data_IF_760902416348
#
_entry.id   IF_760902416348
#
_cell.length_a   1.000
_cell.length_b   1.000
_cell.length_c   1.000
_cell.angle_alpha   90.00
_cell.angle_beta   90.00
_cell.angle_gamma   90.00
#
_symmetry.space_group_name_H-M   'P 1'
#
loop_
_entity.id
_entity.type
_entity.pdbx_description
1 polymer ?
#
# COMPACT_ATOMS: atom_id res chain seq x y z
N UNK A 1 24.98 106.25 82.63
CA UNK A 1 24.13 108.00 83.00
C UNK A 1 22.50 107.37 82.81
N UNK A 2 22.10 107.83 84.41
CA UNK A 2 20.36 108.47 84.63
C UNK A 2 19.60 106.84 83.92
N UNK A 3 19.01 106.11 84.97
CA UNK A 3 18.06 107.09 85.72
C UNK A 3 16.60 107.34 85.55
N UNK A 4 15.35 106.96 85.90
CA UNK A 4 14.34 107.33 85.90
C UNK A 4 13.42 106.15 85.25
N UNK A 5 12.86 105.63 86.56
CA UNK A 5 11.21 106.04 87.19
C UNK A 5 10.05 106.54 86.33
N UNK A 6 8.85 105.86 86.00
CA UNK A 6 7.87 105.32 87.39
C UNK A 6 7.00 105.96 87.24
N UNK A 7 6.15 105.58 87.60
CA UNK A 7 4.33 106.03 87.88
C UNK A 7 3.48 105.02 87.22
N UNK A 8 2.25 104.64 87.84
CA UNK A 8 1.32 104.62 89.29
C UNK A 8 -0.09 104.84 88.30
N UNK A 9 -0.95 104.21 88.79
CA UNK A 9 -2.49 104.78 88.57
C UNK A 9 -3.15 103.53 88.68
N UNK A 10 -3.71 102.92 89.60
CA UNK A 10 -5.01 102.59 89.33
C UNK A 10 -6.13 103.29 89.70
N UNK A 11 -7.45 103.27 90.45
CA UNK A 11 -8.02 102.14 90.88
C UNK A 11 -9.67 101.51 90.48
N UNK A 12 -9.91 100.49 90.59
CA UNK A 12 -11.89 100.70 91.25
C UNK A 12 -12.25 99.11 91.44
N UNK A 13 -12.71 99.18 92.30
CA UNK A 13 -13.72 97.50 92.47
C UNK A 13 -14.83 97.19 92.17
N UNK A 14 -15.48 96.17 92.31
CA UNK A 14 -16.36 96.12 92.29
C UNK A 14 -16.44 94.46 92.10
N UNK A 15 -16.52 94.07 93.16
CA UNK A 15 -16.70 91.94 93.23
C UNK A 15 -18.27 91.88 93.56
N UNK A 16 -18.32 90.63 93.21
CA UNK A 16 -19.67 90.03 93.30
C UNK A 16 -19.15 88.28 93.19
N UNK A 17 -18.90 87.63 94.32
CA UNK A 17 -18.90 86.16 93.94
C UNK A 17 -20.20 85.36 93.30
N UNK A 18 -19.97 84.32 92.86
CA UNK A 18 -20.46 82.86 93.26
C UNK A 18 -21.19 82.08 91.77
N UNK A 19 -20.74 81.42 91.21
CA UNK A 19 -21.37 80.42 90.43
C UNK A 19 -20.36 79.27 89.47
N UNK A 20 -20.03 77.68 89.91
CA UNK A 20 -19.06 77.39 89.26
C UNK A 20 -19.75 76.94 87.93
N UNK A 21 -18.54 76.54 87.33
CA UNK A 21 -18.31 75.62 86.06
C UNK A 21 -19.40 75.80 84.76
N UNK A 22 -17.91 75.80 83.88
CA UNK A 22 -18.26 75.18 82.71
C UNK A 22 -17.26 75.87 81.74
N UNK A 23 -15.92 74.70 81.71
CA UNK A 23 -14.83 74.77 80.82
C UNK A 23 -15.46 75.20 79.25
N UNK A 24 -15.57 76.22 78.52
CA UNK A 24 -15.43 75.90 77.10
C UNK A 24 -14.47 75.55 76.39
N UNK A 25 -14.54 74.11 76.75
CA UNK A 25 -13.85 73.04 75.92
C UNK A 25 -14.51 73.41 74.40
N UNK A 26 -13.62 74.38 73.72
CA UNK A 26 -14.08 74.14 72.09
C UNK A 26 -14.56 72.70 71.30
N UNK A 27 -15.46 72.28 71.61
CA UNK A 27 -16.33 71.25 71.04
C UNK A 27 -15.60 71.13 69.31
N UNK A 28 -14.36 70.72 69.20
CA UNK A 28 -13.62 70.19 68.46
C UNK A 28 -14.77 69.01 67.24
N UNK A 29 -15.51 69.85 66.54
CA UNK A 29 -16.63 69.00 65.97
C UNK A 29 -15.81 67.52 65.57
N UNK A 30 -15.62 66.22 65.76
CA UNK A 30 -14.98 64.88 65.20
C UNK A 30 -15.83 65.23 63.82
N UNK A 31 -17.11 65.37 63.79
CA UNK A 31 -17.77 64.96 62.75
C UNK A 31 -17.28 65.86 61.54
N UNK A 32 -16.84 67.28 61.77
CA UNK A 32 -16.53 68.31 60.91
C UNK A 32 -15.49 68.09 60.47
N UNK A 33 -14.28 67.55 61.27
CA UNK A 33 -12.93 67.34 60.93
C UNK A 33 -13.35 66.24 60.01
N UNK A 34 -13.46 65.38 60.14
CA UNK A 34 -14.01 63.93 59.60
C UNK A 34 -14.19 64.21 57.74
N UNK A 35 -15.43 64.75 57.98
CA UNK A 35 -16.06 65.47 56.37
C UNK A 35 -14.92 66.56 55.80
N UNK A 36 -13.96 67.21 56.25
CA UNK A 36 -12.23 67.41 56.01
C UNK A 36 -11.58 66.47 55.22
N UNK A 37 -11.63 65.01 56.03
CA UNK A 37 -10.70 64.41 55.31
C UNK A 37 -11.72 63.43 54.56
N UNK A 38 -12.67 63.45 54.63
CA UNK A 38 -13.80 62.38 53.73
C UNK A 38 -13.82 63.25 52.33
N UNK A 39 -13.85 64.81 52.15
CA UNK A 39 -13.85 65.83 50.88
C UNK A 39 -12.97 65.55 50.40
N UNK A 40 -11.48 64.84 50.87
CA UNK A 40 -10.40 64.50 50.35
C UNK A 40 -9.91 63.47 50.31
N UNK A 41 -11.08 62.36 50.56
CA UNK A 41 -10.65 60.91 50.43
C UNK A 41 -9.74 60.43 49.11
N UNK A 42 -10.54 60.95 47.86
CA UNK A 42 -9.47 60.16 46.68
C UNK A 42 -8.34 60.34 46.72
N UNK A 43 -7.52 61.69 47.25
CA UNK A 43 -6.70 62.34 47.44
C UNK A 43 -5.84 61.44 48.12
N UNK A 44 -6.37 61.52 49.53
CA UNK A 44 -5.34 60.04 50.26
C UNK A 44 -5.65 59.17 50.51
N UNK A 45 -6.21 58.56 49.35
CA UNK A 45 -5.91 57.22 49.29
C UNK A 45 -5.59 57.03 48.02
N UNK A 46 -5.04 57.73 47.05
CA UNK A 46 -4.18 57.82 46.27
C UNK A 46 -2.63 57.91 46.49
N UNK A 47 -2.22 59.01 47.89
CA UNK A 47 -1.00 59.44 48.09
C UNK A 47 -0.51 58.15 49.49
N UNK A 48 -1.44 58.19 50.13
CA UNK A 48 -1.41 56.84 51.42
C UNK A 48 -0.55 55.76 51.54
N UNK A 49 0.25 55.76 51.59
CA UNK A 49 0.96 54.15 52.29
C UNK A 49 0.33 53.36 53.98
N UNK A 50 -0.69 52.70 53.66
CA UNK A 50 -1.12 52.55 54.82
C UNK A 50 0.15 51.72 55.91
N UNK A 51 1.48 51.02 55.28
CA UNK A 51 2.20 50.83 55.92
C UNK A 51 2.81 51.37 56.50
N UNK A 52 3.10 53.05 56.46
CA UNK A 52 3.83 53.88 57.29
C UNK A 52 2.89 54.74 58.24
N UNK A 53 1.63 54.43 57.76
CA UNK A 53 0.46 55.19 59.14
C UNK A 53 -0.53 54.05 60.27
N UNK A 54 0.02 52.71 60.15
CA UNK A 54 -0.24 51.52 60.60
C UNK A 54 0.56 51.94 62.13
N UNK A 55 1.72 51.41 62.22
CA UNK A 55 2.37 50.98 63.16
C UNK A 55 2.10 52.62 64.51
N UNK A 56 2.19 54.02 63.71
CA UNK A 56 2.09 54.79 64.94
C UNK A 56 0.46 54.63 65.77
N UNK A 57 -0.65 54.50 64.33
CA UNK A 57 -1.99 54.29 64.79
C UNK A 57 -2.22 53.07 65.89
N UNK A 58 -1.59 52.27 65.72
CA UNK A 58 -0.97 51.07 67.01
C UNK A 58 -0.71 51.39 67.82
N UNK A 59 0.19 52.36 68.05
CA UNK A 59 0.67 53.23 69.39
C UNK A 59 -0.43 53.91 70.01
N UNK A 60 -0.54 54.51 69.11
CA UNK A 60 -2.23 55.17 69.98
C UNK A 60 -3.22 54.71 70.76
N UNK A 61 -3.15 53.40 70.12
CA UNK A 61 -4.30 52.30 70.62
C UNK A 61 -5.99 52.59 70.00
N UNK A 62 -5.65 52.78 68.56
CA UNK A 62 -7.03 53.27 67.82
C UNK A 62 -6.72 51.72 66.88
N UNK A 63 -5.86 51.50 66.39
CA UNK A 63 -6.07 50.19 65.58
C UNK A 63 -5.05 49.13 66.67
N UNK A 64 -5.86 47.98 66.20
CA UNK A 64 -5.63 46.61 66.82
C UNK A 64 -4.99 45.50 65.23
N UNK A 65 -4.41 44.64 65.75
CA UNK A 65 -3.78 43.60 65.32
C UNK A 65 -4.09 42.79 64.18
N UNK A 66 -5.64 42.65 63.95
CA UNK A 66 -6.81 42.81 63.14
C UNK A 66 -6.78 43.12 62.61
N UNK A 67 -6.84 44.56 62.59
CA UNK A 67 -6.94 45.54 61.81
C UNK A 67 -5.91 46.20 60.72
N UNK A 68 -5.17 46.02 61.42
CA UNK A 68 -3.57 45.65 60.77
C UNK A 68 -3.74 44.84 59.58
N UNK A 69 -3.35 43.58 59.97
CA UNK A 69 -3.46 42.96 59.09
C UNK A 69 -4.59 43.02 58.12
N UNK A 70 -5.63 43.33 58.14
CA UNK A 70 -6.63 44.03 57.31
C UNK A 70 -6.75 44.88 56.21
N UNK A 71 -5.97 45.54 56.76
CA UNK A 71 -5.41 46.64 55.91
C UNK A 71 -4.44 46.23 54.84
N UNK A 72 -3.16 45.84 55.41
CA UNK A 72 -2.02 45.46 54.92
C UNK A 72 -1.97 44.33 53.74
N UNK A 73 -2.35 43.05 54.18
CA UNK A 73 -2.45 41.86 54.12
C UNK A 73 -3.86 41.13 53.14
N UNK A 74 -5.00 42.00 53.11
CA UNK A 74 -5.95 41.28 52.45
C UNK A 74 -5.81 40.75 51.15
N UNK A 75 -5.96 39.56 50.61
CA UNK A 75 -6.26 38.70 49.92
C UNK A 75 -6.92 39.51 48.45
N UNK A 76 -8.19 40.25 49.07
CA UNK A 76 -9.01 40.74 48.22
C UNK A 76 -8.54 42.43 47.73
N UNK A 77 -7.82 42.78 47.94
CA UNK A 77 -6.52 44.05 47.84
C UNK A 77 -5.90 44.01 46.06
N UNK A 78 -5.47 42.82 45.60
CA UNK A 78 -4.61 42.67 44.82
C UNK A 78 -5.43 43.51 43.39
N UNK A 79 -6.24 43.60 43.50
CA UNK A 79 -6.75 44.13 42.01
C UNK A 79 -7.13 45.81 42.00
N UNK A 80 -6.94 46.50 43.23
CA UNK A 80 -7.61 47.95 43.41
C UNK A 80 -6.21 48.40 44.56
N UNK A 81 -5.41 49.11 43.80
CA UNK A 81 -4.01 49.75 44.87
C UNK A 81 -4.65 50.97 45.61
N UNK A 82 -5.77 51.01 45.73
CA UNK A 82 -6.77 52.13 46.73
C UNK A 82 -7.72 51.26 47.78
N UNK A 83 -8.08 50.09 47.46
CA UNK A 83 -8.85 49.49 48.31
C UNK A 83 -8.21 49.08 50.05
N UNK A 84 -7.13 48.86 50.26
CA UNK A 84 -6.48 49.20 51.49
C UNK A 84 -6.39 50.21 52.58
N UNK A 85 -6.52 51.67 51.24
CA UNK A 85 -5.96 52.42 51.81
C UNK A 85 -7.24 53.14 52.12
N UNK A 86 -8.41 52.30 51.15
CA UNK A 86 -10.37 53.54 51.53
C UNK A 86 -10.90 53.04 52.67
N UNK A 87 -9.85 51.16 53.08
CA UNK A 87 -10.29 50.35 54.20
C UNK A 87 -9.43 50.95 55.56
N UNK A 88 -8.17 51.98 55.40
CA UNK A 88 -7.57 52.33 56.30
C UNK A 88 -8.92 53.50 56.57
N UNK A 89 -9.07 54.18 55.87
CA UNK A 89 -10.15 55.51 56.41
C UNK A 89 -11.48 54.85 56.89
N UNK A 90 -12.17 54.23 56.80
CA UNK A 90 -13.55 53.28 57.13
C UNK A 90 -13.15 52.60 58.20
N UNK A 91 -11.89 52.16 58.96
CA UNK A 91 -12.10 51.74 60.27
C UNK A 91 -11.80 53.01 60.73
N UNK A 92 -10.91 54.01 60.20
CA UNK A 92 -10.73 55.21 61.44
C UNK A 92 -11.98 55.67 61.43
N UNK A 93 -12.72 56.14 60.76
CA UNK A 93 -13.81 56.64 60.57
C UNK A 93 -15.09 55.90 62.18
N UNK A 94 -15.08 54.60 61.81
CA UNK A 94 -15.95 53.75 63.56
C UNK A 94 -14.87 53.88 64.15
N UNK A 95 -13.94 54.57 64.66
CA UNK A 95 -13.45 54.92 65.66
C UNK A 95 -13.44 56.20 66.64
N UNK A 96 -14.56 57.24 65.93
CA UNK A 96 -15.00 58.04 65.78
C UNK A 96 -13.73 59.12 66.07
N UNK A 97 -13.96 60.24 67.35
CA UNK A 97 -13.01 61.38 67.66
C UNK A 97 -11.47 61.32 67.56
N UNK A 98 -11.20 59.74 68.33
CA UNK A 98 -10.06 58.96 68.70
C UNK A 98 -9.27 58.59 67.19
N UNK A 99 -9.94 58.50 66.40
CA UNK A 99 -9.60 57.97 65.11
C UNK A 99 -9.27 59.20 64.18
N UNK A 100 -10.02 60.00 63.90
CA UNK A 100 -9.83 61.53 63.91
C UNK A 100 -8.51 62.03 63.69
N UNK A 101 -8.16 62.57 65.26
CA UNK A 101 -6.95 63.29 65.43
C UNK A 101 -5.89 62.44 65.33
N UNK A 102 -5.78 61.16 66.11
CA UNK A 102 -4.65 60.33 65.78
C UNK A 102 -4.23 59.72 64.46
N UNK A 103 -5.15 59.80 63.25
CA UNK A 103 -5.01 59.85 62.09
C UNK A 103 -4.07 61.62 61.50
N UNK A 104 -4.99 62.19 62.13
CA UNK A 104 -4.58 63.69 61.43
C UNK A 104 -2.87 63.89 61.90
N UNK A 105 -2.54 63.58 63.16
CA UNK A 105 -1.12 63.06 63.74
C UNK A 105 -0.48 62.33 62.94
N UNK A 106 -0.80 60.94 62.79
CA UNK A 106 -0.13 60.62 61.66
C UNK A 106 0.10 60.97 60.47
N UNK A 107 -0.72 61.97 59.84
CA UNK A 107 -0.37 62.65 58.77
C UNK A 107 0.43 63.53 58.72
N UNK A 108 0.64 64.22 59.66
CA UNK A 108 1.14 65.76 60.22
C UNK A 108 2.54 64.84 59.71
N UNK A 109 2.78 64.11 60.73
CA UNK A 109 4.35 63.19 60.71
C UNK A 109 4.58 62.69 59.68
N UNK A 110 4.35 61.85 58.75
CA UNK A 110 4.17 61.13 57.55
C UNK A 110 4.38 61.80 56.47
N UNK A 111 3.14 62.47 56.21
CA UNK A 111 2.69 63.43 54.98
C UNK A 111 2.32 65.08 55.41
N UNK A 112 3.23 66.22 55.45
CA UNK A 112 2.99 67.15 56.03
C UNK A 112 2.35 67.93 54.82
N UNK A 113 2.61 67.83 54.09
CA UNK A 113 1.71 68.43 52.50
C UNK A 113 0.55 67.82 52.52
N UNK A 114 -0.05 66.37 52.48
CA UNK A 114 -1.37 66.42 52.96
C UNK A 114 -2.11 66.58 54.28
N UNK A 115 -1.55 66.82 55.21
CA UNK A 115 -2.20 67.30 56.98
C UNK A 115 -2.02 68.87 56.65
N UNK A 116 -1.38 69.58 56.16
CA UNK A 116 -1.45 70.64 55.26
C UNK A 116 -3.11 70.93 54.58
N UNK A 117 -3.01 70.28 53.58
CA UNK A 117 -4.02 70.52 52.71
C UNK A 117 -5.28 69.95 53.19
N UNK A 118 -5.67 68.99 54.08
CA UNK A 118 -7.01 68.52 55.34
C UNK A 118 -7.31 69.72 56.13
N UNK A 119 -6.38 70.15 56.39
CA UNK A 119 -6.63 71.09 57.72
C UNK A 119 -6.59 72.32 58.03
N UNK A 120 -5.82 72.83 56.69
CA UNK A 120 -5.78 74.33 56.36
C UNK A 120 -4.45 74.32 57.66
N UNK A 121 -3.88 73.88 58.74
CA UNK A 121 -2.80 74.30 59.39
C UNK A 121 -1.69 74.03 58.99
N UNK A 122 -0.29 74.63 59.37
CA UNK A 122 0.74 74.35 59.13
C UNK A 122 1.00 73.43 59.90
N UNK A 123 2.04 72.23 59.20
CA UNK A 123 2.44 71.01 60.15
C UNK A 123 3.65 71.09 61.44
N UNK A 124 3.51 70.97 62.48
CA UNK A 124 4.63 71.74 63.50
C UNK A 124 5.04 69.88 63.61
N UNK A 125 6.79 70.11 63.10
CA UNK A 125 7.74 69.02 63.45
C UNK A 125 8.08 68.89 64.85
N UNK A 126 6.77 67.91 65.19
CA UNK A 126 7.44 67.99 67.46
C UNK A 126 8.60 66.58 67.47
N UNK A 127 9.89 66.78 67.51
CA UNK A 127 10.81 65.91 67.21
C UNK A 127 11.49 66.03 68.98
N UNK A 128 10.95 67.16 69.21
CA UNK A 128 11.21 67.80 70.43
C UNK A 128 10.77 66.67 72.16
N UNK A 129 9.91 65.54 72.10
CA UNK A 129 9.64 64.65 72.79
C UNK A 129 10.40 63.86 73.54
N UNK A 130 11.38 63.32 72.79
CA UNK A 130 12.33 62.38 73.11
C UNK A 130 13.72 63.17 73.35
N UNK A 131 14.20 63.31 74.09
CA UNK A 131 15.32 63.73 75.34
C UNK A 131 17.01 63.05 74.04
N UNK A 132 17.37 63.78 73.93
CA UNK A 132 18.56 64.00 72.79
C UNK A 132 18.71 62.18 72.96
N UNK A 133 19.44 61.78 74.24
CA UNK A 133 19.52 60.39 74.35
C UNK A 133 18.90 59.35 74.10
N UNK A 134 17.22 59.37 73.88
CA UNK A 134 16.82 58.56 72.99
C UNK A 134 16.95 58.61 71.71
N UNK A 135 17.14 59.26 70.91
CA UNK A 135 17.30 59.99 69.40
C UNK A 135 18.33 59.34 69.34
N UNK A 136 19.46 59.59 69.94
CA UNK A 136 20.88 58.64 69.39
C UNK A 136 20.86 57.06 69.89
N UNK A 137 20.01 56.62 70.51
CA UNK A 137 19.57 55.41 70.54
C UNK A 137 18.32 54.95 69.83
N UNK A 138 17.68 55.78 68.98
CA UNK A 138 16.96 55.34 68.12
C UNK A 138 17.32 55.21 66.74
N UNK A 139 18.31 56.03 66.67
CA UNK A 139 19.36 56.08 65.50
C UNK A 139 20.43 54.93 64.93
N UNK A 140 20.72 54.67 66.52
CA UNK A 140 22.10 53.49 66.44
C UNK A 140 21.37 52.19 65.87
N UNK A 141 20.21 51.83 66.33
CA UNK A 141 19.30 50.99 66.21
C UNK A 141 18.39 50.78 64.63
N UNK A 142 18.01 51.56 64.08
CA UNK A 142 17.70 51.79 63.00
C UNK A 142 19.23 51.71 61.97
N UNK A 143 20.33 51.94 62.15
CA UNK A 143 21.88 51.66 61.24
C UNK A 143 21.71 50.24 61.61
N UNK A 144 21.93 49.71 62.59
CA UNK A 144 22.15 48.06 62.90
C UNK A 144 20.56 47.31 61.88
N UNK A 145 19.65 47.88 61.42
CA UNK A 145 18.36 47.26 61.13
C UNK A 145 18.73 47.38 59.44
N UNK A 146 19.02 48.77 59.34
CA UNK A 146 19.32 48.84 57.67
C UNK A 146 21.05 48.05 57.33
N UNK A 147 21.87 47.64 58.61
CA UNK A 147 23.02 46.96 58.33
C UNK A 147 22.83 45.57 58.39
N UNK A 148 21.90 45.09 59.06
CA UNK A 148 21.03 43.36 58.97
C UNK A 148 20.45 43.45 57.84
N UNK A 149 19.47 44.45 57.35
CA UNK A 149 18.53 44.29 55.85
C UNK A 149 19.66 43.96 54.76
N UNK A 150 20.65 45.02 55.37
CA UNK A 150 21.54 44.94 53.85
C UNK A 150 22.50 43.86 53.01
N UNK A 151 22.85 42.81 55.21
CA UNK A 151 23.39 41.89 55.00
C UNK A 151 22.15 40.42 54.24
N UNK A 152 21.17 41.06 54.32
CA UNK A 152 20.06 39.53 54.22
C UNK A 152 19.59 39.62 52.86
N UNK A 153 19.69 40.90 52.02
CA UNK A 153 19.87 41.20 50.62
C UNK A 153 20.79 40.57 50.09
N UNK A 154 22.02 41.10 50.64
CA UNK A 154 23.39 40.31 49.56
C UNK A 154 23.26 39.21 49.63
N UNK A 155 23.07 38.31 50.76
CA UNK A 155 22.69 36.97 50.11
C UNK A 155 22.18 36.05 49.87
N UNK A 156 20.82 37.02 49.78
CA UNK A 156 19.36 36.78 48.84
C UNK A 156 20.34 36.58 47.25
N UNK A 157 20.68 38.05 47.18
CA UNK A 157 21.14 38.55 45.39
C UNK A 157 22.34 36.88 45.20
N UNK A 158 22.89 36.91 46.45
CA UNK A 158 23.81 35.86 46.22
C UNK A 158 23.58 34.50 45.86
N UNK A 159 22.27 34.00 46.74
CA UNK A 159 21.33 32.63 46.13
C UNK A 159 20.91 32.80 45.25
N UNK A 160 20.17 33.87 44.76
CA UNK A 160 19.45 34.43 43.40
C UNK A 160 20.83 34.08 41.77
N UNK A 161 21.88 34.73 42.44
CA UNK A 161 23.01 34.76 41.14
C UNK A 161 23.13 33.40 41.08
N UNK A 162 23.22 32.15 41.90
CA UNK A 162 23.46 31.04 42.22
C UNK A 162 23.05 30.36 41.16
N UNK A 163 21.49 30.61 41.94
CA UNK A 163 20.37 29.70 41.21
C UNK A 163 20.39 30.24 39.01
N UNK A 164 20.73 31.48 38.99
CA UNK A 164 20.54 32.23 37.91
C UNK A 164 21.58 31.20 36.78
N UNK A 165 22.88 30.91 37.29
CA UNK A 165 24.11 30.37 36.47
C UNK A 165 23.76 29.25 36.87
N UNK A 166 23.07 28.63 37.81
CA UNK A 166 22.75 26.97 37.31
C UNK A 166 21.55 26.81 36.13
N UNK A 167 20.66 27.69 36.31
CA UNK A 167 19.52 27.46 35.10
C UNK A 167 20.18 27.83 33.62
N UNK A 168 21.12 29.07 33.80
CA UNK A 168 21.68 29.12 32.33
C UNK A 168 22.64 27.87 32.04
N UNK A 169 22.94 26.88 32.89
CA UNK A 169 24.09 26.07 31.89
C UNK A 169 23.07 25.04 31.99
N UNK A 170 21.41 24.80 32.29
CA UNK A 170 20.99 23.89 31.63
C UNK A 170 20.36 24.57 30.70
N UNK A 171 19.83 25.63 30.35
CA UNK A 171 19.45 26.08 29.44
C UNK A 171 20.50 25.83 28.20
N UNK A 172 21.65 26.33 28.55
CA UNK A 172 22.93 25.70 27.02
C UNK A 172 23.35 24.07 26.98
N UNK A 173 22.78 23.17 28.11
CA UNK A 173 22.99 22.13 28.05
C UNK A 173 21.84 21.48 26.92
N UNK A 174 20.49 22.13 27.40
CA UNK A 174 19.34 21.49 26.88
C UNK A 174 19.14 22.48 24.93
N UNK A 175 20.13 23.44 24.86
CA UNK A 175 20.34 23.77 23.34
C UNK A 175 21.11 22.84 22.75
N UNK A 176 22.11 22.62 23.02
CA UNK A 176 22.75 21.36 22.65
C UNK A 176 22.55 20.15 22.08
N UNK A 177 21.59 19.60 23.36
CA UNK A 177 20.78 18.30 23.20
C UNK A 177 19.67 18.53 21.86
N UNK A 178 18.62 19.95 22.13
CA UNK A 178 18.00 19.77 20.71
C UNK A 178 18.35 20.13 19.39
N UNK A 179 19.87 20.92 19.17
CA UNK A 179 20.50 20.86 17.70
C UNK A 179 21.09 19.32 17.51
N UNK A 180 21.13 18.79 18.31
CA UNK A 180 22.03 17.11 18.22
C UNK A 180 20.49 16.83 17.74
N UNK A 181 19.56 16.32 18.56
CA UNK A 181 17.96 15.90 17.97
C UNK A 181 17.76 16.40 16.75
N UNK A 182 17.96 18.07 16.47
CA UNK A 182 17.38 18.25 15.08
C UNK A 182 18.68 18.07 14.01
N UNK A 183 19.75 17.64 14.32
CA UNK A 183 20.66 17.13 13.57
C UNK A 183 20.14 15.28 13.26
N UNK A 184 20.26 14.71 13.98
CA UNK A 184 19.86 13.43 14.22
C UNK A 184 18.21 13.28 13.20
N UNK A 185 17.34 13.86 13.36
CA UNK A 185 16.02 14.76 12.28
C UNK A 185 15.93 14.15 11.21
N UNK A 186 17.11 15.69 11.09
CA UNK A 186 17.69 15.76 9.45
C UNK A 186 18.02 14.19 8.54
N UNK A 187 18.94 13.74 9.55
CA UNK A 187 19.26 12.65 8.90
C UNK A 187 18.37 11.89 8.69
N UNK A 188 17.60 11.18 9.84
CA UNK A 188 16.47 10.13 9.40
C UNK A 188 15.72 10.58 8.69
N UNK A 189 15.40 11.87 8.32
CA UNK A 189 14.41 12.09 7.09
C UNK A 189 15.35 11.85 5.68
N UNK A 190 16.67 12.22 6.02
CA UNK A 190 17.20 12.02 4.60
C UNK A 190 16.82 10.68 4.08
N UNK A 191 17.18 9.79 5.27
CA UNK A 191 17.49 8.43 4.89
C UNK A 191 16.15 8.00 4.53
N UNK A 192 14.89 8.71 4.81
CA UNK A 192 13.32 8.06 4.52
C UNK A 192 13.33 8.87 3.20
N UNK A 193 13.72 9.76 2.69
CA UNK A 193 13.66 10.50 1.71
C UNK A 193 14.50 9.45 0.12
N UNK A 194 15.42 8.87 0.30
CA UNK A 194 16.84 8.03 -0.24
C UNK A 194 15.79 6.67 -0.51
N UNK A 195 15.22 5.87 1.32
CA UNK A 195 14.49 4.94 0.63
C UNK A 195 12.99 5.18 -0.08
N UNK A 196 12.40 5.84 -0.05
CA UNK A 196 11.43 6.60 -0.92
C UNK A 196 11.63 6.71 -2.43
N UNK A 197 12.64 7.42 -2.52
CA UNK A 197 13.71 7.08 -4.09
C UNK A 197 13.47 5.79 -4.48
N UNK A 198 14.16 4.71 -3.84
CA UNK A 198 14.73 3.79 -4.30
C UNK A 198 13.49 2.62 -4.66
N UNK A 199 12.19 3.16 -3.79
CA UNK A 199 10.98 2.32 -3.92
C UNK A 199 9.77 2.80 -5.21
N UNK A 200 10.57 4.04 -5.49
CA UNK A 200 9.98 4.27 -6.53
C UNK A 200 10.27 4.05 -7.91
N UNK A 201 11.93 4.02 -7.97
CA UNK A 201 12.50 3.56 -9.37
C UNK A 201 12.51 1.70 -9.35
N UNK A 202 12.56 1.24 -8.33
CA UNK A 202 12.22 -0.07 -8.01
C UNK A 202 10.68 -0.27 -8.83
N UNK A 203 9.64 0.41 -8.37
CA UNK A 203 8.41 0.56 -8.93
C UNK A 203 8.11 0.50 -10.73
N UNK A 204 9.32 1.75 -10.79
CA UNK A 204 9.04 1.84 -12.16
C UNK A 204 10.22 0.68 -12.88
N UNK A 205 11.04 0.48 -12.10
CA UNK A 205 11.42 -1.37 -13.02
C UNK A 205 10.77 -2.23 -13.53
N UNK A 206 10.28 -2.21 -12.03
CA UNK A 206 9.08 -3.49 -12.10
C UNK A 206 8.26 -3.74 -13.15
N UNK A 207 7.45 -2.23 -13.40
CA UNK A 207 6.59 -1.60 -14.30
C UNK A 207 7.34 -1.79 -15.98
N UNK A 208 8.62 -1.67 -16.21
CA UNK A 208 9.31 -1.85 -17.63
C UNK A 208 9.55 -3.20 -17.97
N UNK A 209 9.77 -4.24 -16.57
CA UNK A 209 9.95 -5.18 -16.96
C UNK A 209 8.81 -6.16 -17.33
N UNK A 210 7.56 -5.80 -16.93
CA UNK A 210 6.34 -6.75 -17.21
C UNK A 210 5.75 -5.80 -18.40
N UNK A 211 6.18 -4.95 -18.99
CA UNK A 211 5.92 -4.37 -20.15
C UNK A 211 6.66 -5.22 -21.02
N UNK A 212 7.96 -5.59 -20.93
CA UNK A 212 8.86 -6.33 -21.74
C UNK A 212 8.59 -7.81 -21.63
N UNK A 213 7.99 -8.38 -20.78
CA UNK A 213 7.76 -9.61 -20.46
C UNK A 213 6.36 -9.74 -21.43
N UNK A 214 5.45 -9.01 -21.40
CA UNK A 214 4.12 -8.87 -22.26
C UNK A 214 4.62 -8.81 -23.71
N UNK A 215 5.54 -7.87 -24.00
CA UNK A 215 5.95 -7.63 -25.11
C UNK A 215 6.86 -9.27 -25.92
N UNK A 216 7.43 -9.73 -25.23
CA UNK A 216 8.57 -10.69 -25.03
C UNK A 216 7.24 -12.17 -25.58
N UNK A 217 5.85 -12.47 -24.59
CA UNK A 217 4.90 -13.30 -25.09
C UNK A 217 4.15 -12.73 -26.82
N UNK A 218 4.21 -11.94 -26.76
CA UNK A 218 3.45 -11.80 -27.65
C UNK A 218 4.42 -11.45 -29.31
N UNK A 219 5.53 -11.41 -29.06
CA UNK A 219 6.81 -11.43 -30.07
C UNK A 219 6.37 -12.96 -30.25
N UNK A 220 6.83 -13.71 -28.95
CA UNK A 220 7.15 -15.17 -29.15
C UNK A 220 6.06 -16.02 -29.68
N UNK A 221 4.43 -15.45 -29.61
CA UNK A 221 3.03 -15.81 -29.75
C UNK A 221 2.84 -16.12 -31.66
N UNK A 222 3.28 -14.63 -32.35
CA UNK A 222 3.33 -13.99 -33.36
C UNK A 222 5.24 -15.10 -34.24
N UNK A 223 5.78 -15.18 -33.78
CA UNK A 223 6.76 -16.25 -33.95
C UNK A 223 6.37 -17.47 -34.32
N UNK A 224 5.54 -18.20 -33.26
CA UNK A 224 5.04 -19.74 -33.54
C UNK A 224 3.81 -19.57 -34.62
N UNK A 225 3.48 -18.35 -34.35
CA UNK A 225 2.43 -18.20 -35.57
C UNK A 225 3.19 -18.26 -37.38
N UNK A 226 4.15 -17.63 -36.99
CA UNK A 226 4.91 -17.60 -38.39
C UNK A 226 5.70 -19.28 -38.77
N UNK A 227 5.91 -19.85 -38.04
CA UNK A 227 6.61 -20.95 -37.66
C UNK A 227 5.74 -22.15 -38.49
N UNK A 228 4.04 -22.12 -38.03
CA UNK A 228 3.20 -22.52 -38.37
C UNK A 228 2.74 -22.78 -39.73
N UNK A 229 2.77 -21.04 -40.17
CA UNK A 229 2.56 -20.95 -41.61
C UNK A 229 3.77 -21.10 -42.57
N UNK A 230 4.91 -21.57 -42.12
CA UNK A 230 5.94 -21.96 -42.78
C UNK A 230 5.86 -23.38 -42.90
N UNK A 231 5.28 -24.11 -42.12
CA UNK A 231 5.16 -25.14 -41.91
C UNK A 231 4.34 -25.70 -42.66
N UNK A 232 2.64 -24.91 -43.11
CA UNK A 232 1.99 -25.57 -43.87
C UNK A 232 2.54 -25.19 -45.71
N UNK A 233 2.85 -23.91 -45.38
CA UNK A 233 3.95 -24.08 -46.82
C UNK A 233 4.59 -25.05 -47.52
N UNK A 234 5.94 -25.41 -46.83
CA UNK A 234 6.43 -26.43 -46.60
C UNK A 234 5.82 -27.73 -47.43
N UNK A 235 4.35 -27.85 -46.44
CA UNK A 235 3.91 -29.38 -46.62
C UNK A 235 2.62 -28.66 -48.23
N UNK A 236 3.17 -27.84 -48.93
CA UNK A 236 2.15 -27.51 -49.72
C UNK A 236 3.31 -27.52 -50.89
N UNK A 237 4.14 -27.25 -50.73
CA UNK A 237 5.30 -27.16 -51.32
C UNK A 237 6.08 -28.58 -52.12
N UNK A 238 5.62 -29.92 -51.20
CA UNK A 238 6.05 -30.77 -51.15
C UNK A 238 4.85 -31.91 -52.14
N UNK A 239 3.30 -31.40 -51.30
CA UNK A 239 2.60 -31.79 -52.24
C UNK A 239 2.67 -31.42 -53.76
N UNK A 240 2.39 -30.24 -54.02
CA UNK A 240 3.02 -29.68 -55.67
C UNK A 240 4.18 -30.12 -55.97
N UNK A 241 5.73 -30.93 -55.61
CA UNK A 241 6.91 -31.50 -56.18
C UNK A 241 6.40 -32.55 -56.41
N UNK A 242 5.42 -33.41 -55.23
CA UNK A 242 4.63 -34.97 -56.01
C UNK A 242 4.17 -34.68 -57.16
N UNK A 243 3.35 -33.86 -56.69
CA UNK A 243 2.51 -33.72 -58.37
C UNK A 243 3.22 -33.48 -59.14
N UNK A 244 3.90 -32.61 -59.26
CA UNK A 244 4.60 -32.22 -60.76
C UNK A 244 5.57 -33.66 -61.15
N UNK A 245 6.36 -34.58 -60.09
CA UNK A 245 7.25 -35.48 -60.36
C UNK A 245 6.11 -36.48 -61.22
N UNK A 246 4.57 -36.35 -60.70
CA UNK A 246 4.28 -37.46 -61.09
C UNK A 246 3.18 -36.95 -62.65
N UNK A 247 3.22 -35.86 -63.32
CA UNK A 247 2.91 -35.57 -64.31
C UNK A 247 3.80 -35.28 -65.14
N UNK A 248 5.25 -35.19 -64.37
CA UNK A 248 6.41 -35.53 -65.28
C UNK A 248 6.78 -37.01 -65.90
N UNK A 249 6.65 -37.38 -65.19
CA UNK A 249 6.82 -39.05 -65.11
C UNK A 249 5.81 -39.61 -66.40
N UNK A 250 4.73 -39.14 -65.98
CA UNK A 250 3.29 -39.41 -67.23
C UNK A 250 3.91 -38.69 -68.36
N UNK A 251 4.14 -37.62 -68.76
CA UNK A 251 4.90 -37.28 -69.79
C UNK A 251 5.93 -37.92 -70.35
N UNK A 252 7.31 -38.31 -69.54
CA UNK A 252 8.17 -39.25 -69.96
C UNK A 252 7.76 -40.40 -70.60
N UNK A 253 6.48 -41.04 -69.89
CA UNK A 253 6.05 -42.75 -70.69
C UNK A 253 5.20 -42.08 -71.94
N UNK A 254 4.40 -41.25 -72.13
CA UNK A 254 3.87 -40.65 -73.03
C UNK A 254 4.87 -40.24 -74.68
N UNK A 255 5.40 -39.66 -74.11
CA UNK A 255 6.77 -39.62 -75.30
C UNK A 255 8.02 -40.99 -75.63
N UNK A 256 8.01 -41.94 -74.70
CA UNK A 256 8.47 -43.14 -75.23
C UNK A 256 7.23 -44.10 -75.84
N UNK A 257 6.29 -43.75 -75.29
CA UNK A 257 4.93 -44.24 -75.96
C UNK A 257 4.81 -44.22 -77.48
N UNK A 258 4.64 -42.57 -77.70
CA UNK A 258 4.76 -41.70 -78.99
C UNK A 258 6.00 -42.37 -79.55
N UNK A 259 7.67 -41.88 -79.22
CA UNK A 259 8.31 -42.66 -79.91
C UNK A 259 8.23 -44.06 -80.63
N UNK A 260 7.67 -44.70 -80.11
CA UNK A 260 7.31 -46.67 -79.89
C UNK A 260 6.61 -46.52 -81.21
N UNK A 261 5.66 -45.80 -81.23
CA UNK A 261 4.61 -45.76 -82.22
C UNK A 261 5.34 -44.80 -83.69
N UNK A 262 5.95 -44.15 -83.60
CA UNK A 262 6.53 -43.25 -84.84
C UNK A 262 7.27 -44.34 -85.12
N UNK A 263 8.70 -45.15 -84.33
CA UNK A 263 9.29 -46.46 -84.76
C UNK A 263 8.55 -47.20 -85.65
N UNK A 264 7.21 -47.99 -84.99
CA UNK A 264 6.55 -49.19 -85.32
C UNK A 264 6.08 -47.80 -87.21
N UNK A 265 5.89 -47.13 -87.27
CA UNK A 265 5.37 -46.61 -88.19
C UNK A 265 6.34 -46.56 -89.48
N UNK A 266 7.35 -46.34 -89.20
CA UNK A 266 8.47 -46.18 -89.94
C UNK A 266 9.01 -47.55 -90.62
N UNK A 267 8.82 -48.61 -89.42
CA UNK A 267 9.34 -49.80 -90.04
C UNK A 267 8.79 -50.84 -90.40
N UNK A 268 6.79 -50.13 -90.54
CA UNK A 268 6.37 -50.43 -91.74
C UNK A 268 6.85 -51.06 -92.80
N UNK A 269 6.58 -52.45 -93.12
CA UNK A 269 6.57 -52.99 -94.49
C UNK A 269 6.00 -51.84 -96.07
N UNK A 270 6.76 -51.14 -96.62
CA UNK A 270 6.40 -50.69 -97.53
C UNK A 270 5.33 -51.11 -98.08
N UNK A 271 4.32 -49.95 -98.58
CA UNK A 271 3.14 -50.21 -99.00
C UNK A 271 3.35 -51.37 -100.27
N UNK A 272 4.48 -50.73 -101.24
CA UNK A 272 4.84 -51.37 -102.25
C UNK A 272 5.17 -52.81 -102.03
N UNK A 273 5.63 -53.41 -100.82
CA UNK A 273 6.19 -55.00 -101.01
C UNK A 273 5.44 -55.50 -100.27
N UNK A 274 3.90 -54.82 -99.59
CA UNK A 274 2.79 -55.35 -99.10
C UNK A 274 2.19 -55.54 -100.55
N UNK A 275 2.13 -54.90 -101.03
CA UNK A 275 1.37 -55.37 -102.89
C UNK A 275 2.00 -56.24 -103.18
N UNK A 276 3.19 -55.97 -103.27
CA UNK A 276 4.16 -57.56 -104.21
C UNK A 276 3.76 -58.93 -103.55
N UNK A 277 3.42 -58.88 -102.12
CA UNK A 277 3.54 -60.37 -101.61
C UNK A 277 1.78 -60.54 -101.64
N UNK A 278 0.95 -59.27 -101.78
CA UNK A 278 -0.49 -59.90 -102.11
C UNK A 278 -0.97 -60.33 -103.60
N UNK A 279 -0.57 -60.28 -104.38
CA UNK A 279 0.04 -59.99 -105.89
C UNK A 279 0.35 -61.77 -105.79
N UNK A 280 1.64 -61.43 -105.60
CA UNK A 280 2.51 -63.56 -105.18
C UNK A 280 1.38 -64.16 -104.56
N UNK A 281 0.88 -64.00 -103.62
CA UNK A 281 -0.54 -64.73 -102.84
C UNK A 281 -1.57 -64.51 -104.23
N UNK A 282 -2.19 -63.67 -104.79
CA UNK A 282 -3.19 -63.89 -105.95
C UNK A 282 -2.53 -64.60 -106.55
N UNK A 283 -1.51 -65.05 -107.27
CA UNK A 283 -0.77 -65.59 -108.50
C UNK A 283 -0.64 -67.32 -107.68
N UNK A 284 -0.22 -67.08 -106.58
CA UNK A 284 -0.23 -68.51 -105.66
C UNK A 284 -1.68 -69.05 -105.46
N UNK A 285 -2.54 -68.04 -104.81
CA UNK A 285 -4.09 -68.49 -105.22
C UNK A 285 -4.49 -69.74 -106.37
N UNK A 286 -4.36 -68.51 -107.51
CA UNK A 286 -4.22 -69.13 -108.85
C UNK A 286 -3.88 -70.16 -109.15
N UNK A 287 -3.20 -70.29 -109.02
CA UNK A 287 -2.09 -71.35 -109.50
C UNK A 287 -2.29 -72.81 -108.70
N UNK A 288 -3.06 -72.50 -107.39
CA UNK A 288 -3.62 -73.56 -106.62
C UNK A 288 -5.01 -73.65 -106.82
N UNK A 289 -6.12 -72.97 -108.23
CA UNK A 289 -7.01 -73.19 -108.52
C UNK A 289 -7.51 -73.42 -109.97
N UNK A 290 -6.26 -73.83 -110.79
CA UNK A 290 -6.09 -74.43 -112.01
C UNK A 290 -6.45 -76.17 -112.25
N UNK A 291 -7.44 -76.32 -112.31
CA UNK A 291 -7.55 -77.70 -112.40
C UNK A 291 -6.94 -78.35 -113.46
N UNK A 292 -6.11 -78.91 -113.43
CA UNK A 292 -4.87 -79.41 -114.62
C UNK A 292 -5.67 -80.86 -114.75
N UNK A 293 -5.97 -81.76 -115.90
CA UNK A 293 -6.31 -82.96 -116.24
C UNK A 293 -5.66 -84.10 -115.41
N UNK A 294 -6.43 -85.01 -114.23
CA UNK A 294 -5.30 -86.09 -113.57
C UNK A 294 -5.56 -87.17 -114.98
N UNK A 295 -4.11 -87.30 -115.01
CA UNK A 295 -4.04 -88.81 -116.05
C UNK A 295 -4.81 -89.73 -115.82
N UNK A 296 -5.22 -90.68 -116.43
CA UNK A 296 -5.78 -91.64 -116.22
C UNK A 296 -5.12 -93.16 -115.52
N UNK A 297 -3.73 -92.37 -115.05
CA UNK A 297 -3.28 -93.23 -113.93
C UNK A 297 -3.61 -93.00 -112.83
N UNK A 298 -3.80 -91.34 -112.07
CA UNK A 298 -4.05 -91.66 -110.89
C UNK A 298 -6.00 -91.25 -110.56
N UNK A 299 -6.54 -91.76 -111.64
CA UNK A 299 -7.89 -92.03 -111.70
C UNK A 299 -7.78 -93.25 -110.99
N UNK A 300 -6.94 -94.53 -111.67
CA UNK A 300 -6.65 -95.46 -111.39
C UNK A 300 -6.69 -95.91 -110.27
N UNK A 301 -5.70 -95.03 -109.45
CA UNK A 301 -4.35 -95.29 -108.08
C UNK A 301 -5.74 -94.63 -107.10
N UNK A 302 -7.17 -94.11 -107.55
CA UNK A 302 -8.18 -93.24 -106.63
C UNK A 302 -9.19 -94.32 -106.63
N UNK A 303 -9.35 -94.99 -107.93
CA UNK A 303 -10.53 -96.58 -107.49
C UNK A 303 -9.74 -97.43 -106.85
N UNK A 304 -8.71 -97.82 -106.69
CA UNK A 304 -7.86 -98.68 -106.32
C UNK A 304 -7.51 -98.45 -104.50
N UNK A 305 -7.56 -97.07 -104.31
CA UNK A 305 -7.11 -96.52 -102.78
C UNK A 305 -8.96 -96.89 -102.42
N UNK A 306 -10.11 -96.32 -102.90
CA UNK A 306 -11.50 -96.32 -103.16
C UNK A 306 -12.12 -98.13 -102.61
N UNK A 307 -11.45 -98.68 -103.24
CA UNK A 307 -11.61 -100.46 -103.24
C UNK A 307 -10.64 -100.80 -102.19
N UNK A 308 -9.68 -100.67 -101.41
CA UNK A 308 -8.81 -100.98 -100.50
C UNK A 308 -9.64 -100.21 -99.11
N UNK A 309 -10.12 -99.22 -99.37
CA UNK A 309 -10.59 -98.63 -98.60
C UNK A 309 -11.98 -99.39 -98.05
N UNK A 310 -13.06 -99.97 -99.09
CA UNK A 310 -14.43 -100.64 -99.16
C UNK A 310 -14.12 -102.02 -98.68
N UNK A 311 -13.05 -102.60 -99.19
CA UNK A 311 -12.44 -104.20 -98.82
C UNK A 311 -11.68 -103.84 -96.84
N UNK A 312 -11.40 -102.69 -96.73
CA UNK A 312 -10.77 -102.35 -95.24
C UNK A 312 -12.23 -102.18 -94.18
N UNK A 313 -13.53 -101.87 -94.68
CA UNK A 313 -14.60 -101.77 -94.19
C UNK A 313 -14.99 -102.77 -93.87
N UNK A 314 -15.30 -103.88 -95.20
CA UNK A 314 -15.84 -105.08 -95.12
C UNK A 314 -15.08 -105.53 -93.89
N UNK A 315 -13.76 -105.71 -94.11
CA UNK A 315 -13.15 -106.73 -93.01
C UNK A 315 -13.30 -106.44 -91.69
N UNK A 316 -13.58 -105.21 -91.67
CA UNK A 316 -13.95 -104.51 -89.99
C UNK A 316 -15.27 -104.77 -89.79
N UNK A 317 -16.09 -105.00 -90.51
CA UNK A 317 -17.65 -105.37 -90.27
C UNK A 317 -17.78 -106.51 -89.48
N UNK A 318 -16.96 -107.79 -91.05
CA UNK A 318 -16.90 -109.15 -90.32
C UNK A 318 -15.92 -109.11 -89.38
N UNK A 319 -14.97 -108.80 -89.27
CA UNK A 319 -14.37 -108.49 -87.40
C UNK A 319 -15.20 -108.36 -86.45
N UNK A 320 -16.08 -107.16 -86.34
CA UNK A 320 -17.21 -107.26 -85.29
C UNK A 320 -18.39 -108.09 -85.59
N UNK A 321 -18.39 -108.50 -86.54
CA UNK A 321 -19.76 -109.76 -86.71
C UNK A 321 -18.78 -110.53 -85.53
N UNK A 322 -17.96 -111.27 -85.85
CA UNK A 322 -17.06 -112.19 -85.31
C UNK A 322 -16.91 -111.48 -83.68
N UNK A 323 -16.84 -110.86 -83.23
CA UNK A 323 -16.90 -110.11 -82.34
C UNK A 323 -18.20 -110.71 -81.16
N UNK A 324 -19.33 -109.96 -82.16
CA UNK A 324 -20.38 -110.37 -81.60
C UNK A 324 -21.08 -111.73 -81.27
N UNK A 325 -20.11 -112.19 -82.37
CA UNK A 325 -20.21 -113.85 -81.99
C UNK A 325 -19.40 -114.80 -80.41
N UNK A 326 -18.08 -114.62 -80.44
CA UNK A 326 -17.41 -114.32 -79.48
C UNK A 326 -17.98 -113.82 -78.34
N UNK A 327 -18.87 -112.57 -78.25
CA UNK A 327 -19.07 -112.16 -76.86
C UNK A 327 -20.17 -113.07 -76.45
N UNK A 328 -21.28 -113.56 -77.94
CA UNK A 328 -22.16 -114.25 -77.47
C UNK A 328 -21.94 -115.70 -76.48
N UNK A 329 -20.60 -116.23 -77.14
CA UNK A 329 -20.23 -117.62 -77.14
C UNK A 329 -19.46 -117.63 -75.39
N UNK A 330 -19.20 -116.40 -75.21
CA UNK A 330 -18.39 -115.87 -73.85
C UNK A 330 -19.39 -116.18 -72.96
N UNK A 331 -20.72 -115.03 -73.09
CA UNK A 331 -21.68 -115.05 -72.25
C UNK A 331 -22.49 -116.82 -72.19
N UNK A 332 -22.67 -117.33 -73.37
CA UNK A 332 -22.89 -118.59 -73.18
C UNK A 332 -21.89 -119.48 -71.84
N UNK A 333 -20.85 -119.19 -72.07
CA UNK A 333 -20.24 -120.07 -71.21
C UNK A 333 -19.65 -119.34 -69.76
N UNK A 334 -20.14 -118.12 -69.88
CA UNK A 334 -20.43 -117.53 -68.17
C UNK A 334 -21.66 -117.99 -67.96
N UNK A 335 -23.23 -118.03 -68.21
CA UNK A 335 -24.02 -118.81 -67.86
C UNK A 335 -23.95 -120.05 -67.67
N UNK A 336 -23.31 -120.82 -68.34
CA UNK A 336 -22.86 -122.44 -67.92
C UNK A 336 -21.90 -122.20 -66.20
N UNK A 337 -20.66 -121.21 -66.43
CA UNK A 337 -20.23 -121.23 -65.20
C UNK A 337 -20.93 -120.61 -64.02
N UNK A 338 -22.02 -119.85 -63.98
CA UNK A 338 -22.89 -119.90 -63.25
C UNK A 338 -23.50 -120.54 -62.74
N UNK A 339 -24.25 -121.60 -63.65
CA UNK A 339 -24.87 -122.74 -63.16
C UNK A 339 -23.92 -124.09 -62.71
N UNK A 340 -22.11 -123.85 -62.78
CA UNK A 340 -21.78 -124.58 -62.08
C UNK A 340 -21.13 -123.91 -60.85
N UNK A 341 -20.87 -122.44 -60.79
CA UNK A 341 -20.69 -121.95 -59.50
C UNK A 341 -22.06 -121.95 -58.69
N UNK A 342 -22.93 -122.22 -58.79
CA UNK A 342 -24.21 -122.49 -57.92
C UNK A 342 -24.14 -123.47 -57.48
N UNK A 343 -23.20 -124.64 -58.02
CA UNK A 343 -23.47 -125.83 -57.63
C UNK A 343 -22.44 -126.11 -55.95
N UNK A 344 -21.50 -125.52 -55.93
CA UNK A 344 -20.16 -125.38 -54.51
C UNK A 344 -20.22 -124.64 -53.86
N UNK A 345 -20.84 -124.09 -53.03
CA UNK A 345 -20.80 -122.83 -51.81
C UNK A 345 -21.47 -123.53 -50.78
N UNK A 346 -21.46 -124.39 -49.94
CA UNK A 346 -21.83 -124.81 -48.56
C UNK A 346 -21.09 -125.49 -47.89
N UNK A 347 -20.71 -125.35 -46.50
CA UNK A 347 -21.73 -125.56 -45.63
C UNK A 347 -21.07 -124.16 -44.58
N UNK A 348 -22.58 -123.97 -43.55
CA UNK A 348 -22.30 -122.91 -42.72
C UNK A 348 -21.77 -123.19 -41.12
N UNK A 349 -21.17 -122.56 -40.31
CA UNK A 349 -21.33 -122.88 -38.78
C UNK A 349 -22.63 -122.22 -38.36
N UNK A 350 -22.99 -122.78 -37.23
CA UNK A 350 -22.31 -122.00 -36.14
C UNK A 350 -22.23 -123.39 -35.01
N UNK A 351 -21.91 -123.05 -33.83
CA UNK A 351 -22.22 -122.33 -32.25
C UNK A 351 -21.82 -121.91 -31.17
N UNK A 352 -21.56 -121.19 -30.76
CA UNK A 352 -21.48 -120.74 -28.84
C UNK A 352 -20.00 -121.21 -28.31
N UNK A 353 -19.15 -120.54 -27.24
CA UNK A 353 -20.19 -120.00 -26.30
C UNK A 353 -18.78 -119.09 -25.36
N UNK A 354 -19.03 -118.02 -24.59
CA UNK A 354 -18.71 -117.58 -23.70
C UNK A 354 -17.51 -117.07 -23.29
N UNK A 355 -16.78 -115.39 -22.88
CA UNK A 355 -16.62 -114.62 -22.11
C UNK A 355 -15.42 -114.69 -21.19
N UNK A 356 -15.24 -113.60 -20.31
CA UNK A 356 -15.23 -112.70 -21.05
C UNK A 356 -13.83 -112.18 -19.94
N UNK A 357 -13.09 -110.69 -20.87
CA UNK A 357 -12.62 -109.94 -19.55
C UNK A 357 -10.60 -109.74 -19.32
N UNK A 358 -9.74 -109.03 -19.82
CA UNK A 358 -9.19 -107.61 -18.87
C UNK A 358 -8.39 -107.20 -19.57
N UNK A 359 -8.36 -105.58 -19.88
CA UNK A 359 -7.80 -104.64 -20.52
C UNK A 359 -6.71 -104.75 -21.50
#
# INVERSE_FOLDING_TARGET
MENGVGGAGGPSEGGAQGGGRGGAQEVVDADALWEKVEGKRHELTRAISPGKLTPYLRQCRVLDEQDEDEILNSILLIGRLDAGRSRLLDILHTKGERGVVSFLESLEFHYPELYKRVTGKEPTPRFSTIGQEGLTQFLMNEVVKLQHQTRAKTLQELELNRKNCTLEDEQKKLRLANQELQAFQQRCNKMREERNSYNDELLRVKDENYKLAMRYATLSEERNMAVMRSRDLQLEIDQLKHRLNKVEEECKMERRQSLKLKNDIENRPKREHVFDLQRENEVLKIKLQEPGPLPASDKAIMDILEHDRQEALEDRQDLVNRLYSLHEEVRQAEELRDKVGLSLTHPPGPVLLEAPLIQ
#
